data_IF_684483185660
#
_entry.id   IF_684483185660
#
_cell.length_a   1.000
_cell.length_b   1.000
_cell.length_c   1.000
_cell.angle_alpha   90.00
_cell.angle_beta   90.00
_cell.angle_gamma   90.00
#
_symmetry.space_group_name_H-M   'P 1'
#
loop_
_entity.id
_entity.type
_entity.pdbx_description
1 polymer ?
#
# COMPACT_ATOMS: atom_id res chain seq x y z
N UNK A 1 34.18 1.75 -9.10
CA UNK A 1 33.66 2.46 -8.10
C UNK A 1 32.56 2.93 -7.91
N UNK A 2 32.12 2.18 -7.26
CA UNK A 2 30.08 2.08 -7.45
C UNK A 2 30.01 3.40 -6.39
N UNK A 3 29.18 4.14 -6.68
CA UNK A 3 28.49 5.52 -5.84
C UNK A 3 27.76 4.71 -4.69
N UNK A 4 28.39 5.47 -3.45
CA UNK A 4 27.13 5.22 -2.55
C UNK A 4 26.33 6.38 -2.71
N UNK A 5 24.85 6.06 -3.61
CA UNK A 5 23.59 6.06 -3.74
C UNK A 5 23.43 6.70 -2.27
N UNK A 6 23.07 8.24 -1.84
CA UNK A 6 22.73 8.67 -0.40
C UNK A 6 21.61 8.08 0.15
N UNK A 7 22.42 7.04 1.14
CA UNK A 7 21.39 6.60 1.82
C UNK A 7 21.26 7.78 3.04
N UNK A 8 20.66 8.54 2.84
CA UNK A 8 19.86 9.32 3.48
C UNK A 8 18.78 8.87 3.74
N UNK A 9 18.39 8.04 4.61
CA UNK A 9 17.46 7.22 5.08
C UNK A 9 16.60 8.28 5.71
N UNK A 10 15.63 8.51 5.28
CA UNK A 10 14.45 9.17 5.60
C UNK A 10 13.81 8.64 7.33
N UNK A 11 14.23 9.59 8.13
CA UNK A 11 14.08 9.33 9.77
C UNK A 11 12.61 10.17 9.94
N UNK A 12 11.83 9.45 10.57
CA UNK A 12 10.74 10.20 11.17
C UNK A 12 10.37 9.61 12.94
N UNK A 13 10.15 10.46 13.70
CA UNK A 13 10.14 10.60 14.95
C UNK A 13 7.93 10.66 15.13
N UNK A 14 7.61 9.52 15.77
CA UNK A 14 6.16 9.14 15.77
C UNK A 14 5.78 9.23 17.61
N UNK A 15 5.18 9.85 18.16
CA UNK A 15 5.25 10.25 19.45
C UNK A 15 6.44 9.95 20.31
N UNK A 16 6.64 9.48 20.75
CA UNK A 16 8.51 8.88 21.64
C UNK A 16 9.32 8.61 20.69
N UNK A 17 9.13 7.56 19.98
CA UNK A 17 9.63 6.49 19.02
C UNK A 17 10.37 7.05 17.63
N UNK A 18 11.59 7.26 17.55
CA UNK A 18 12.57 7.74 16.23
C UNK A 18 12.35 6.08 15.25
N UNK A 19 12.32 6.51 14.10
CA UNK A 19 12.20 5.22 13.03
C UNK A 19 12.85 5.60 12.03
N UNK A 20 13.78 4.57 11.50
CA UNK A 20 14.41 4.80 9.79
C UNK A 20 13.81 4.53 8.94
N UNK A 21 13.00 5.03 8.30
CA UNK A 21 13.11 4.18 6.97
C UNK A 21 13.99 3.48 6.20
N UNK A 22 14.06 2.11 5.99
CA UNK A 22 14.86 1.19 5.17
C UNK A 22 14.07 0.66 4.09
N UNK A 23 15.43 0.35 2.70
CA UNK A 23 15.06 -0.34 1.55
C UNK A 23 15.54 -2.32 2.48
N UNK A 24 14.39 -2.99 2.92
CA UNK A 24 14.92 -4.04 3.39
C UNK A 24 14.74 -4.70 1.93
N UNK A 25 16.21 -5.78 1.67
CA UNK A 25 16.19 -6.77 0.79
C UNK A 25 15.04 -7.75 0.73
N UNK A 26 14.71 -8.53 -0.15
CA UNK A 26 14.05 -9.75 0.07
C UNK A 26 14.68 -10.56 -0.96
N UNK A 27 14.53 -12.21 -0.41
CA UNK A 27 14.89 -13.54 -0.92
C UNK A 27 14.69 -13.52 -2.64
N UNK A 28 13.49 -12.84 -2.85
CA UNK A 28 13.64 -12.31 -4.46
C UNK A 28 14.78 -11.16 -5.61
N UNK A 29 15.18 -10.57 -4.48
CA UNK A 29 16.03 -9.61 -5.20
C UNK A 29 15.68 -8.58 -5.27
N UNK A 30 14.32 -8.01 -4.61
CA UNK A 30 13.86 -6.89 -4.82
C UNK A 30 14.00 -6.35 -3.65
N UNK A 31 13.38 -5.24 -2.90
CA UNK A 31 13.29 -4.47 -1.55
C UNK A 31 11.71 -3.83 -1.16
N UNK A 32 11.88 -3.78 0.06
CA UNK A 32 10.73 -2.86 0.57
C UNK A 32 11.05 -2.42 1.15
N UNK A 33 10.44 -1.44 1.55
CA UNK A 33 10.59 -0.06 2.76
C UNK A 33 9.64 -0.41 3.83
N UNK A 34 10.62 -0.54 5.05
CA UNK A 34 10.26 -0.96 6.50
C UNK A 34 10.39 0.33 7.27
N UNK A 35 9.98 0.64 8.53
CA UNK A 35 9.96 1.40 9.35
C UNK A 35 10.92 0.59 10.77
N UNK A 36 12.15 0.72 10.81
CA UNK A 36 12.49 0.32 11.85
C UNK A 36 12.68 1.50 13.04
N UNK A 37 12.30 0.70 14.67
CA UNK A 37 13.22 1.42 15.54
C UNK A 37 14.60 2.01 15.26
N UNK A 38 14.42 2.89 15.82
CA UNK A 38 15.89 3.72 15.79
C UNK A 38 16.68 4.59 16.65
N UNK A 39 17.81 4.00 17.16
CA UNK A 39 18.26 4.68 18.58
C UNK A 39 18.75 5.92 18.01
N UNK A 40 18.11 7.45 19.46
CA UNK A 40 18.20 8.46 19.24
C UNK A 40 19.95 8.88 19.42
N UNK A 41 20.62 8.13 19.95
CA UNK A 41 21.96 8.68 20.77
C UNK A 41 22.69 7.76 19.16
N UNK A 42 22.20 6.87 18.52
CA UNK A 42 23.24 6.64 17.62
C UNK A 42 22.99 7.72 16.26
N UNK A 43 22.09 8.37 16.23
CA UNK A 43 21.38 9.29 14.92
C UNK A 43 21.87 10.49 15.51
N UNK A 44 22.56 10.89 16.92
CA UNK A 44 23.27 12.10 17.34
C UNK A 44 24.68 12.36 16.90
N UNK A 45 24.93 10.38 17.04
CA UNK A 45 26.83 10.35 16.09
C UNK A 45 26.95 10.58 14.75
N UNK A 46 25.95 10.15 14.05
CA UNK A 46 26.03 9.67 12.84
C UNK A 46 25.06 11.32 11.64
N UNK A 47 24.33 12.14 12.66
CA UNK A 47 24.09 13.28 12.05
C UNK A 47 24.21 14.65 12.97
N UNK A 48 24.16 16.05 11.99
CA UNK A 48 24.11 16.78 12.27
C UNK A 48 22.74 17.81 13.58
N UNK A 49 22.94 18.52 14.17
CA UNK A 49 22.23 19.02 14.79
C UNK A 49 21.03 19.50 13.91
N UNK A 50 21.37 20.06 12.88
CA UNK A 50 20.48 20.64 12.09
C UNK A 50 19.78 19.99 10.92
N UNK A 51 20.44 18.37 10.93
CA UNK A 51 19.66 17.48 10.55
C UNK A 51 18.05 16.89 10.87
N UNK A 52 19.10 16.66 12.62
CA UNK A 52 17.98 16.36 13.31
C UNK A 52 16.86 17.23 13.64
N UNK A 53 16.64 18.47 13.75
CA UNK A 53 16.16 19.09 13.27
C UNK A 53 14.90 19.23 12.76
N UNK A 54 15.18 18.81 11.20
CA UNK A 54 14.34 18.66 10.26
C UNK A 54 13.55 16.96 9.67
N UNK A 55 13.74 16.70 11.12
CA UNK A 55 13.06 15.38 11.12
C UNK A 55 11.80 15.35 11.57
N UNK A 56 10.43 15.01 10.45
CA UNK A 56 9.19 15.06 10.38
C UNK A 56 8.44 14.59 12.28
N UNK A 57 7.99 15.27 12.73
CA UNK A 57 7.39 14.43 14.02
C UNK A 57 6.05 14.49 13.63
N UNK A 58 5.14 13.47 13.96
CA UNK A 58 3.97 12.86 14.48
C UNK A 58 3.71 12.84 16.13
N UNK A 59 2.08 12.92 16.07
CA UNK A 59 2.13 12.39 17.72
C UNK A 59 1.66 10.98 17.64
N UNK A 60 1.36 9.84 16.62
CA UNK A 60 0.68 8.71 16.16
C UNK A 60 0.80 8.02 14.64
N UNK A 61 -0.35 7.25 14.72
CA UNK A 61 -0.31 6.39 13.48
C UNK A 61 -1.40 6.82 13.29
N UNK A 62 -2.29 6.71 11.95
CA UNK A 62 -3.52 6.56 11.93
C UNK A 62 -4.26 6.24 10.87
N UNK A 63 -5.33 5.20 10.83
CA UNK A 63 -5.59 4.71 8.97
C UNK A 63 -7.14 5.68 8.63
N UNK A 64 -6.80 6.07 7.61
CA UNK A 64 -7.18 7.20 6.78
C UNK A 64 -7.72 6.79 5.25
N UNK A 65 -8.31 5.44 5.08
CA UNK A 65 -8.31 5.55 3.75
C UNK A 65 -8.80 6.03 2.74
N UNK A 66 -7.75 6.86 1.48
CA UNK A 66 -8.46 7.55 0.40
C UNK A 66 -8.09 7.36 -0.32
N UNK A 67 -7.99 6.59 -2.08
CA UNK A 67 -7.27 6.00 -2.85
C UNK A 67 -6.88 7.51 -4.14
N UNK A 68 -8.04 8.50 -4.22
CA UNK A 68 -7.98 9.21 -5.24
C UNK A 68 -7.39 10.85 -4.40
N UNK A 69 -7.58 11.00 -3.32
CA UNK A 69 -6.98 12.16 -2.85
C UNK A 69 -6.26 11.88 -1.10
N UNK A 70 -5.03 10.80 -1.54
CA UNK A 70 -4.34 10.44 -0.18
C UNK A 70 -3.47 11.21 0.26
N UNK A 71 -3.69 10.93 1.09
CA UNK A 71 -3.49 11.88 2.32
C UNK A 71 -1.76 10.92 3.52
N UNK A 72 -0.97 11.52 3.20
CA UNK A 72 0.47 11.11 4.09
C UNK A 72 0.19 11.60 5.78
N UNK A 73 -0.34 12.91 6.06
CA UNK A 73 -0.58 13.38 6.85
C UNK A 73 -1.81 13.87 7.22
N UNK A 74 -2.77 13.39 8.21
CA UNK A 74 -3.91 13.36 9.16
C UNK A 74 -3.64 14.44 10.11
N UNK A 75 -3.56 15.51 10.28
CA UNK A 75 -3.26 16.72 11.27
C UNK A 75 -1.94 16.33 11.73
N UNK A 76 -1.62 15.86 12.63
CA UNK A 76 -0.67 15.47 13.62
C UNK A 76 0.09 13.97 13.24
N UNK A 77 -0.79 13.22 12.75
CA UNK A 77 -0.98 12.24 12.40
C UNK A 77 -0.42 11.16 11.43
N UNK A 78 0.51 10.03 11.61
CA UNK A 78 1.01 9.77 10.13
C UNK A 78 0.21 8.92 9.69
N UNK A 79 -0.36 8.87 8.47
CA UNK A 79 -1.39 7.32 7.77
C UNK A 79 -0.60 6.21 7.47
N UNK A 80 -0.95 5.00 7.84
CA UNK A 80 -0.54 3.82 7.87
C UNK A 80 -1.22 3.22 6.17
N UNK A 81 -2.25 4.01 5.48
CA UNK A 81 -2.69 3.21 4.31
C UNK A 81 -1.86 4.22 3.58
N UNK A 82 -1.43 3.55 2.14
CA UNK A 82 -0.62 3.94 1.32
C UNK A 82 -1.07 4.58 -0.30
N UNK A 83 -0.51 5.25 -0.70
CA UNK A 83 -1.01 5.94 -1.79
C UNK A 83 -1.06 4.36 -3.00
N UNK A 84 -1.61 4.51 -3.72
CA UNK A 84 -1.86 3.49 -4.69
C UNK A 84 -0.92 4.10 -6.30
N UNK A 85 -0.42 3.31 -6.47
CA UNK A 85 0.59 3.87 -7.39
C UNK A 85 -0.58 4.22 -9.22
N UNK A 86 -1.41 3.46 -9.11
CA UNK A 86 -2.31 3.44 -10.42
C UNK A 86 -3.63 4.01 -10.28
N UNK A 87 -3.77 4.97 -11.11
CA UNK A 87 -4.74 5.84 -11.15
C UNK A 87 -5.75 5.71 -12.71
N UNK A 88 -7.40 5.46 -12.05
CA UNK A 88 -7.69 5.33 -13.04
C UNK A 88 -7.57 5.87 -14.81
N UNK A 89 -7.71 5.59 -15.86
CA UNK A 89 -7.55 6.52 -16.99
C UNK A 89 -8.94 5.52 -18.30
N UNK A 90 -9.34 6.86 -18.72
CA UNK A 90 -9.83 6.43 -20.07
C UNK A 90 -9.49 5.46 -20.84
N UNK A 91 -10.04 4.77 -21.49
CA UNK A 91 -9.61 3.66 -22.37
C UNK A 91 -10.58 2.71 -21.88
N UNK A 92 -10.60 1.43 -22.62
CA UNK A 92 -10.63 0.13 -22.91
C UNK A 92 -9.81 -0.69 -22.42
N UNK A 93 -10.03 -1.88 -21.47
CA UNK A 93 -9.54 -3.02 -20.91
C UNK A 93 -9.86 -4.60 -21.42
N UNK A 94 -10.03 -4.75 -22.38
CA UNK A 94 -10.59 -5.85 -23.27
C UNK A 94 -10.31 -7.04 -22.45
N UNK A 95 -8.92 -7.32 -22.54
CA UNK A 95 -8.82 -8.04 -21.60
C UNK A 95 -9.06 -8.64 -19.75
N UNK A 96 -8.58 -7.71 -19.63
CA UNK A 96 -9.66 -7.53 -17.92
C UNK A 96 -10.73 -7.38 -17.63
N UNK A 97 -11.50 -7.04 -19.07
CA UNK A 97 -13.10 -7.42 -19.23
C UNK A 97 -13.09 -8.64 -19.59
N UNK A 98 -12.77 -9.23 -19.99
CA UNK A 98 -13.19 -10.80 -20.55
C UNK A 98 -12.44 -11.88 -18.98
N UNK A 99 -11.56 -11.34 -18.34
CA UNK A 99 -11.70 -12.03 -17.33
C UNK A 99 -12.53 -11.69 -16.07
N UNK A 100 -13.32 -10.77 -16.04
CA UNK A 100 -14.22 -9.90 -15.02
C UNK A 100 -15.53 -11.06 -15.49
N UNK A 101 -15.38 -10.95 -16.79
CA UNK A 101 -16.67 -11.68 -17.56
C UNK A 101 -16.62 -13.54 -17.05
N UNK A 102 -15.43 -13.82 -17.33
CA UNK A 102 -15.24 -15.30 -16.83
C UNK A 102 -15.63 -15.86 -15.02
N UNK A 103 -15.12 -14.41 -13.97
CA UNK A 103 -15.32 -14.64 -12.73
C UNK A 103 -16.64 -14.70 -12.17
N UNK A 104 -16.94 -13.27 -12.93
CA UNK A 104 -18.21 -13.30 -12.22
C UNK A 104 -19.77 -13.75 -13.31
N UNK A 105 -19.66 -14.29 -14.56
CA UNK A 105 -20.61 -14.75 -15.33
C UNK A 105 -21.87 -13.58 -15.35
N UNK A 106 -22.97 -14.47 -15.19
CA UNK A 106 -24.03 -13.62 -15.10
C UNK A 106 -24.13 -11.81 -14.50
N UNK A 107 -23.47 -12.32 -13.46
CA UNK A 107 -23.02 -11.31 -12.10
C UNK A 107 -22.38 -9.95 -12.44
N UNK A 108 -21.77 -9.98 -13.65
CA UNK A 108 -20.58 -9.08 -14.27
C UNK A 108 -20.94 -7.57 -13.65
N UNK A 109 -22.18 -6.81 -14.17
CA UNK A 109 -22.56 -5.49 -13.34
C UNK A 109 -22.68 -5.65 -12.12
N UNK A 110 -22.47 -6.21 -11.19
CA UNK A 110 -22.79 -6.33 -9.79
C UNK A 110 -21.69 -6.22 -9.51
N UNK A 111 -20.27 -7.63 -10.04
CA UNK A 111 -18.80 -7.09 -9.95
C UNK A 111 -18.18 -6.07 -10.04
N UNK A 112 -18.91 -5.21 -11.40
CA UNK A 112 -17.67 -4.21 -11.66
C UNK A 112 -18.27 -3.06 -10.72
N UNK A 113 -19.58 -3.30 -10.79
CA UNK A 113 -20.03 -2.26 -9.34
C UNK A 113 -19.41 -2.29 -7.94
N UNK A 114 -19.06 -3.65 -7.60
CA UNK A 114 -18.47 -4.03 -6.15
C UNK A 114 -16.92 -3.47 -6.36
N UNK A 115 -16.31 -4.15 -7.48
CA UNK A 115 -14.95 -3.36 -7.54
C UNK A 115 -14.83 -1.56 -7.66
N UNK A 116 -15.66 -0.57 -8.33
CA UNK A 116 -15.72 0.58 -8.50
C UNK A 116 -15.77 1.31 -7.44
N UNK A 117 -16.96 0.47 -6.50
CA UNK A 117 -17.39 0.85 -5.10
C UNK A 117 -16.30 0.44 -4.37
N UNK A 118 -15.66 -0.18 -4.47
CA UNK A 118 -13.95 -0.68 -3.41
C UNK A 118 -13.07 0.27 -3.89
N UNK A 119 -12.91 0.89 -4.58
CA UNK A 119 -11.86 1.88 -5.23
C UNK A 119 -12.10 3.11 -5.50
N UNK A 120 -13.28 3.33 -5.12
CA UNK A 120 -13.93 4.88 -5.17
C UNK A 120 -14.46 5.87 -3.63
N UNK A 121 -15.02 4.42 -3.05
CA UNK A 121 -14.98 4.83 -1.54
C UNK A 121 -14.87 3.48 -0.94
N UNK A 122 -13.69 3.85 -0.17
CA UNK A 122 -12.56 2.46 0.79
C UNK A 122 -13.30 2.89 1.36
N UNK A 123 -14.39 3.58 2.59
CA UNK A 123 -14.87 2.89 3.84
C UNK A 123 -16.03 2.43 3.77
N UNK A 124 -17.08 2.26 2.64
CA UNK A 124 -17.88 1.12 2.36
C UNK A 124 -17.85 0.23 2.87
N UNK A 125 -18.86 -0.39 3.56
CA UNK A 125 -18.79 -2.04 3.97
C UNK A 125 -19.61 -2.60 2.96
N UNK A 126 -19.00 -3.07 1.71
CA UNK A 126 -19.34 -3.90 0.94
C UNK A 126 -20.00 -5.77 1.63
N UNK A 127 -20.74 -6.34 0.97
CA UNK A 127 -20.66 -7.67 1.13
C UNK A 127 -19.39 -8.67 0.57
N UNK A 128 -19.02 -9.50 1.82
CA UNK A 128 -18.10 -10.74 1.53
C UNK A 128 -18.48 -10.95 0.23
N UNK A 129 -17.03 -10.95 -1.07
CA UNK A 129 -16.99 -12.05 -1.82
C UNK A 129 -16.95 -13.25 -1.66
N UNK A 130 -17.46 -14.58 -1.66
CA UNK A 130 -16.90 -15.61 -1.68
C UNK A 130 -17.09 -16.23 -3.40
N UNK A 131 -15.59 -16.43 -3.73
CA UNK A 131 -15.68 -16.93 -5.37
C UNK A 131 -15.48 -18.34 -4.90
N UNK A 132 -16.57 -19.11 -4.84
CA UNK A 132 -17.05 -20.78 -5.41
C UNK A 132 -16.85 -21.53 -6.59
N UNK A 133 -15.95 -22.33 -6.34
CA UNK A 133 -16.12 -22.64 -7.93
C UNK A 133 -16.21 -24.94 -7.71
N UNK A 134 -16.73 -25.35 -8.70
CA UNK A 134 -16.19 -26.75 -8.91
C UNK A 134 -15.44 -27.34 -9.08
N UNK A 135 -14.70 -26.44 -10.04
CA UNK A 135 -13.24 -26.66 -10.91
C UNK A 135 -12.20 -26.55 -10.12
N UNK A 136 -11.09 -27.07 -10.11
CA UNK A 136 -9.59 -26.68 -9.90
C UNK A 136 -8.99 -25.11 -11.35
N UNK A 137 -8.50 -24.37 -10.92
CA UNK A 137 -8.34 -23.09 -11.37
C UNK A 137 -8.79 -22.39 -12.23
N UNK A 138 -9.87 -22.07 -11.61
CA UNK A 138 -10.71 -21.03 -11.96
C UNK A 138 -10.28 -19.39 -11.70
N UNK A 139 -9.17 -19.07 -11.58
CA UNK A 139 -8.99 -17.67 -11.47
C UNK A 139 -8.73 -16.93 -10.25
N UNK A 140 -9.19 -17.90 -9.34
CA UNK A 140 -9.49 -17.41 -7.65
C UNK A 140 -8.31 -16.44 -7.18
N UNK A 141 -6.96 -17.43 -7.56
CA UNK A 141 -5.72 -17.04 -7.09
C UNK A 141 -5.31 -15.65 -8.12
N UNK A 142 -5.59 -15.78 -9.42
CA UNK A 142 -5.87 -14.36 -10.24
C UNK A 142 -6.33 -13.25 -10.14
N UNK A 143 -7.50 -13.47 -9.56
CA UNK A 143 -8.28 -12.52 -9.07
C UNK A 143 -7.54 -11.85 -7.95
N UNK A 144 -7.11 -11.96 -6.57
CA UNK A 144 -6.20 -12.01 -5.84
C UNK A 144 -5.06 -11.10 -6.11
N UNK A 145 -4.75 -11.81 -7.05
CA UNK A 145 -3.47 -10.81 -7.53
C UNK A 145 -3.76 -10.15 -8.11
N UNK A 146 -4.78 -10.07 -9.02
CA UNK A 146 -5.60 -8.50 -9.49
C UNK A 146 -5.69 -7.83 -8.95
N UNK A 147 -6.61 -7.92 -7.62
CA UNK A 147 -6.74 -6.99 -6.26
C UNK A 147 -5.07 -6.32 -5.83
N UNK A 148 -4.40 -7.28 -5.57
CA UNK A 148 -2.93 -6.83 -5.34
C UNK A 148 -1.97 -5.74 -5.79
N UNK A 149 -2.51 -6.27 -7.65
CA UNK A 149 -2.02 -5.23 -8.39
C UNK A 149 -2.20 -4.34 -8.19
N UNK A 150 -3.93 -3.63 -8.12
CA UNK A 150 -4.41 -2.47 -7.84
C UNK A 150 -4.34 -1.92 -6.28
N UNK A 151 -4.11 -2.58 -5.37
CA UNK A 151 -4.31 -1.98 -4.20
C UNK A 151 -3.12 -2.19 -3.53
N UNK A 152 -2.05 -2.69 -3.70
CA UNK A 152 -0.55 -3.42 -3.26
C UNK A 152 -0.78 -3.36 -1.64
N UNK A 153 -0.19 -1.89 -0.77
CA UNK A 153 0.40 -2.28 0.72
C UNK A 153 -1.17 -2.18 0.80
N UNK A 154 -1.93 -1.71 0.66
CA UNK A 154 -3.40 -1.72 1.51
C UNK A 154 -4.43 -2.75 0.74
N UNK A 155 -3.82 -3.85 0.54
CA UNK A 155 -4.24 -5.30 0.63
C UNK A 155 -3.14 -6.53 1.30
N UNK A 156 -4.04 -7.39 2.24
CA UNK A 156 -3.34 -8.57 2.76
C UNK A 156 -3.60 -9.79 2.57
N UNK A 157 -2.63 -10.49 2.62
CA UNK A 157 -2.87 -12.36 2.20
C UNK A 157 -2.66 -12.67 3.92
N UNK A 158 -3.95 -13.12 4.29
CA UNK A 158 -4.31 -14.18 5.02
C UNK A 158 -3.03 -15.74 4.50
N UNK A 159 -2.34 -16.07 4.73
CA UNK A 159 -1.65 -17.10 4.50
C UNK A 159 -1.16 -18.02 5.21
#
# INVERSE_FOLDING_TARGET
MKEKENDSGRYIRIGTTLYKIVRKPLLSGDSIEVRVPWNYETLRQDHSKDFISQIEKFDGFCSVPDHINYQRCIGTFLNQYEAIACLPSDGSCPVTMEFLEHLFGEQLEMGLDYLQLLYLKPLIRLPILLLVSTERNTGKTTFLNFLKAIFAGNMSFNT
#
